data_IF_033743652035
#
_entry.id   IF_033743652035
#
_cell.length_a   1.000
_cell.length_b   1.000
_cell.length_c   1.000
_cell.angle_alpha   90.00
_cell.angle_beta   90.00
_cell.angle_gamma   90.00
#
_symmetry.space_group_name_H-M   'P 1'
#
loop_
_entity.id
_entity.type
_entity.pdbx_description
1 polymer ?
#
# COMPACT_ATOMS: atom_id res chain seq x y z
N UNK A 1 22.57 17.21 12.52
CA UNK A 1 21.04 16.66 11.84
C UNK A 1 19.94 15.50 11.98
N UNK A 2 20.38 14.44 11.76
CA UNK A 2 19.99 13.49 11.51
C UNK A 2 20.03 12.09 12.65
N UNK A 3 20.71 12.52 13.66
CA UNK A 3 20.55 11.34 14.72
C UNK A 3 19.86 10.41 15.29
N UNK A 4 18.89 10.46 15.02
CA UNK A 4 17.49 9.52 15.18
C UNK A 4 17.43 8.37 14.32
N UNK A 5 17.43 9.03 12.78
CA UNK A 5 18.01 7.74 11.19
C UNK A 5 18.88 7.38 11.17
N UNK A 6 20.36 7.14 12.30
CA UNK A 6 21.46 7.29 12.13
C UNK A 6 22.19 5.73 12.47
N UNK A 7 22.34 5.06 11.71
CA UNK A 7 22.58 3.53 12.21
C UNK A 7 23.96 3.63 12.82
N UNK A 8 24.84 4.26 13.39
CA UNK A 8 25.83 4.85 14.18
C UNK A 8 24.86 5.12 15.70
N UNK A 9 23.88 5.02 15.74
CA UNK A 9 23.12 6.05 16.62
C UNK A 9 21.92 4.91 17.09
N UNK A 10 21.89 3.92 16.25
CA UNK A 10 20.89 2.61 15.76
C UNK A 10 21.69 2.13 15.13
N UNK A 11 22.46 0.89 15.87
CA UNK A 11 23.53 -0.04 14.78
C UNK A 11 22.12 -0.96 14.59
N UNK A 12 20.95 -1.83 15.32
CA UNK A 12 20.13 -2.47 14.63
C UNK A 12 19.19 -2.45 13.66
N UNK A 13 18.88 -3.56 12.68
CA UNK A 13 17.80 -2.70 11.57
C UNK A 13 16.44 -2.47 12.15
N UNK A 14 16.09 -1.38 11.72
CA UNK A 14 14.41 -0.81 11.91
C UNK A 14 13.41 -2.21 11.51
N UNK A 15 13.20 -3.18 11.82
CA UNK A 15 11.79 -3.60 11.01
C UNK A 15 10.71 -3.20 11.15
N UNK A 16 9.80 -3.05 10.41
CA UNK A 16 8.41 -2.31 10.34
C UNK A 16 7.33 -3.18 9.96
N UNK A 17 6.32 -3.43 11.08
CA UNK A 17 5.55 -4.64 10.94
C UNK A 17 3.90 -3.67 10.70
N UNK A 18 4.14 -3.86 9.13
CA UNK A 18 1.96 -3.27 8.76
C UNK A 18 1.15 -4.74 8.75
N UNK A 19 0.77 -4.62 9.79
CA UNK A 19 -0.49 -5.74 9.57
C UNK A 19 0.00 -7.06 9.41
N UNK A 20 1.45 -7.26 9.76
CA UNK A 20 1.92 -8.53 9.51
C UNK A 20 2.79 -8.80 8.32
N UNK A 21 3.31 -8.11 7.83
CA UNK A 21 3.78 -7.75 6.32
C UNK A 21 4.81 -6.89 7.63
N UNK A 22 6.15 -7.39 7.05
CA UNK A 22 7.62 -6.89 7.55
C UNK A 22 8.10 -6.40 6.64
N UNK A 23 9.04 -5.19 7.15
CA UNK A 23 9.60 -4.27 6.11
C UNK A 23 11.03 -4.08 6.76
N UNK A 24 11.91 -4.82 6.26
CA UNK A 24 13.57 -4.73 6.48
C UNK A 24 13.93 -6.10 7.20
N UNK A 25 15.00 -5.70 8.11
CA UNK A 25 16.25 -6.91 9.36
C UNK A 25 16.28 -8.00 7.95
N UNK A 26 15.89 -7.90 6.82
CA UNK A 26 16.15 -9.13 5.71
C UNK A 26 14.94 -9.62 5.08
N UNK A 27 13.74 -9.34 5.50
CA UNK A 27 12.58 -9.09 4.78
C UNK A 27 12.06 -8.69 3.24
N UNK A 28 11.62 -8.98 2.78
CA UNK A 28 11.96 -9.06 1.30
C UNK A 28 10.16 -8.96 1.45
N UNK A 29 9.66 -7.41 1.20
CA UNK A 29 8.39 -7.06 1.22
C UNK A 29 8.08 -6.34 -0.75
N UNK A 30 6.78 -7.53 -1.05
CA UNK A 30 6.07 -6.48 -2.07
C UNK A 30 5.24 -5.84 -1.76
N UNK A 31 4.89 -4.90 -2.70
CA UNK A 31 3.88 -3.83 -2.07
C UNK A 31 2.67 -3.77 -3.79
N UNK A 32 1.95 -3.95 -4.01
CA UNK A 32 1.68 -4.10 -5.70
C UNK A 32 -0.02 -3.57 -5.48
N UNK A 33 -0.29 -3.02 -6.52
CA UNK A 33 -2.27 -3.16 -6.72
C UNK A 33 -2.18 -1.83 -7.71
N UNK A 34 -3.53 -1.21 -8.16
CA UNK A 34 -3.05 -0.46 -9.31
C UNK A 34 -2.49 0.88 -8.62
N UNK A 35 -2.94 2.03 -9.68
CA UNK A 35 -2.17 2.76 -9.68
C UNK A 35 -3.47 4.09 -9.18
N UNK A 36 -4.37 4.38 -9.61
CA UNK A 36 -5.81 4.86 -8.76
C UNK A 36 -7.03 3.70 -8.53
N UNK A 37 -7.70 3.76 -7.40
CA UNK A 37 -8.53 2.84 -7.15
C UNK A 37 -10.16 3.18 -8.13
N UNK A 38 -10.67 2.52 -8.71
CA UNK A 38 -11.66 3.42 -9.20
C UNK A 38 -13.15 2.63 -9.68
N UNK A 39 -13.20 1.11 -9.68
CA UNK A 39 -14.39 0.54 -9.49
C UNK A 39 -14.53 -0.40 -7.97
N UNK A 40 -15.02 -1.03 -7.44
CA UNK A 40 -15.22 -2.37 -6.57
C UNK A 40 -14.28 -3.64 -7.14
N UNK A 41 -15.08 -3.77 -8.59
CA UNK A 41 -14.65 -4.94 -9.48
C UNK A 41 -13.01 -4.74 -9.47
N UNK A 42 -13.01 -3.70 -9.96
CA UNK A 42 -11.08 -3.72 -10.84
C UNK A 42 -10.30 -3.35 -9.40
N UNK A 43 -10.59 -3.35 -8.18
CA UNK A 43 -10.06 -3.24 -6.75
C UNK A 43 -9.48 -4.58 -6.66
N UNK A 44 -11.15 -5.03 -6.00
CA UNK A 44 -11.12 -6.43 -5.99
C UNK A 44 -10.53 -7.64 -6.55
N UNK A 45 -10.43 -7.42 -7.64
CA UNK A 45 -9.86 -8.41 -8.47
C UNK A 45 -8.10 -8.23 -8.77
N UNK A 46 -7.93 -7.02 -8.93
CA UNK A 46 -6.18 -6.48 -8.79
C UNK A 46 -5.67 -7.21 -7.51
N UNK A 47 -6.54 -6.68 -5.84
CA UNK A 47 -6.00 -7.30 -4.78
C UNK A 47 -5.98 -8.66 -4.42
N UNK A 48 -6.50 -9.57 -5.40
CA UNK A 48 -7.14 -10.83 -5.36
C UNK A 48 -5.55 -11.41 -6.23
N UNK A 49 -5.70 -11.27 -7.22
CA UNK A 49 -4.19 -11.53 -8.61
C UNK A 49 -2.80 -11.44 -7.53
N UNK A 50 -2.51 -9.58 -6.44
CA UNK A 50 -1.55 -9.49 -6.60
C UNK A 50 -1.26 -10.81 -5.11
N UNK A 51 -2.07 -10.70 -4.21
CA UNK A 51 -1.73 -11.65 -3.12
C UNK A 51 -1.72 -12.99 -3.88
N UNK A 52 -2.35 -13.56 -4.86
CA UNK A 52 -1.73 -14.78 -5.48
C UNK A 52 -0.44 -14.82 -5.94
N UNK A 53 0.00 -13.85 -6.28
CA UNK A 53 1.18 -13.59 -7.07
C UNK A 53 2.38 -13.47 -5.71
N UNK A 54 2.03 -13.33 -4.56
CA UNK A 54 2.76 -13.05 -3.06
C UNK A 54 3.47 -11.67 -3.17
N UNK A 55 2.52 -10.52 -3.27
CA UNK A 55 2.45 -9.10 -2.32
C UNK A 55 2.18 -9.44 -1.07
N UNK A 56 2.47 -8.75 -0.49
CA UNK A 56 2.85 -8.77 1.58
C UNK A 56 1.61 -7.40 1.48
N UNK A 57 1.49 -6.37 0.35
CA UNK A 57 0.81 -4.98 0.80
C UNK A 57 0.04 -4.73 -0.38
N UNK A 58 -1.60 -4.70 -0.35
CA UNK A 58 -2.09 -3.71 -1.14
C UNK A 58 -1.60 -2.20 -1.57
N UNK A 59 -1.21 -1.65 -2.43
CA UNK A 59 -1.27 -0.23 -3.08
C UNK A 59 -2.44 0.30 -3.47
N UNK A 60 -3.19 1.49 -3.47
CA UNK A 60 -3.90 1.83 -4.50
C UNK A 60 -4.07 3.68 -4.37
N UNK A 61 -4.14 4.11 -5.02
CA UNK A 61 -4.42 5.85 -4.70
C UNK A 61 -5.84 6.35 -4.70
N UNK A 62 -6.79 6.40 -3.86
CA UNK A 62 -7.66 7.45 -3.75
C UNK A 62 -7.62 8.72 -3.53
N UNK A 63 -6.31 9.24 -3.73
CA UNK A 63 -6.21 11.12 -3.59
C UNK A 63 -4.93 10.98 -4.78
N UNK A 64 -5.33 11.75 -6.13
CA UNK A 64 -3.91 11.45 -6.98
C UNK A 64 -3.66 12.64 -6.88
N UNK A 65 -2.69 13.58 -6.69
CA UNK A 65 -2.23 14.46 -6.96
C UNK A 65 -1.92 15.52 -8.15
N UNK A 66 -2.81 15.15 -9.03
CA UNK A 66 -2.27 15.56 -10.68
C UNK A 66 -1.93 16.97 -10.37
N UNK A 67 -1.07 17.31 -11.60
CA UNK A 67 -0.76 18.35 -12.55
C UNK A 67 -1.51 18.99 -13.00
N UNK A 68 -2.93 18.31 -13.53
CA UNK A 68 -3.94 19.30 -14.78
C UNK A 68 -5.05 18.76 -13.73
N UNK A 69 -5.80 19.71 -13.80
CA UNK A 69 -7.29 19.50 -12.64
C UNK A 69 -8.31 18.84 -13.44
N UNK A 70 -7.77 18.91 -14.78
CA UNK A 70 -9.35 18.15 -15.21
C UNK A 70 -8.78 17.02 -15.89
N UNK A 71 -7.37 16.11 -15.49
CA UNK A 71 -7.60 14.94 -14.84
C UNK A 71 -8.41 13.93 -14.03
N UNK A 72 -8.76 12.84 -13.70
CA UNK A 72 -8.84 11.93 -13.08
C UNK A 72 -8.79 12.34 -11.97
N UNK A 73 -8.91 12.89 -10.25
CA UNK A 73 -8.47 13.12 -9.26
C UNK A 73 -8.59 12.05 -8.45
N UNK A 74 -8.78 11.06 -8.84
CA UNK A 74 -9.10 9.76 -7.60
C UNK A 74 -10.60 10.00 -7.32
N UNK A 75 -10.88 8.88 -6.60
CA UNK A 75 -11.85 8.56 -5.75
C UNK A 75 -12.10 9.07 -4.26
N UNK A 76 -11.03 9.51 -3.89
CA UNK A 76 -11.35 10.30 -2.54
C UNK A 76 -11.74 9.50 -1.42
N UNK A 77 -12.52 9.79 -0.72
CA UNK A 77 -13.00 9.09 0.73
C UNK A 77 -13.38 7.33 0.14
N UNK A 78 -14.05 7.80 -0.95
CA UNK A 78 -14.87 6.79 -1.62
C UNK A 78 -14.11 5.21 -1.76
N UNK A 79 -13.00 6.18 -2.09
CA UNK A 79 -11.34 5.42 -2.60
C UNK A 79 -10.73 4.57 -1.73
N UNK A 80 -11.10 5.01 -0.71
CA UNK A 80 -10.98 4.93 0.75
C UNK A 80 -11.40 3.57 1.76
N UNK A 81 -13.25 3.65 1.39
CA UNK A 81 -13.88 2.86 1.66
C UNK A 81 -13.30 1.34 0.50
N UNK A 82 -13.18 0.83 -1.00
CA UNK A 82 -13.11 0.46 -1.66
C UNK A 82 -11.53 -0.65 -1.20
N UNK A 83 -10.45 0.52 -0.69
CA UNK A 83 -9.38 -0.26 -0.38
C UNK A 83 -9.77 -0.87 0.87
N UNK A 84 -10.55 -0.55 1.91
CA UNK A 84 -10.50 -1.40 3.21
C UNK A 84 -11.62 -2.66 2.86
N UNK A 85 -12.67 -2.24 1.80
CA UNK A 85 -13.43 -3.83 1.19
C UNK A 85 -11.91 -4.94 0.26
N UNK A 86 -11.11 -3.87 -0.39
CA UNK A 86 -10.14 -5.39 -0.79
C UNK A 86 -9.42 -5.49 0.36
N UNK A 87 -8.96 -5.19 1.29
CA UNK A 87 -8.15 -5.48 2.38
C UNK A 87 -8.89 -6.64 3.52
N UNK A 88 -10.42 -6.39 3.60
CA UNK A 88 -10.87 -7.14 4.62
C UNK A 88 -11.31 -8.72 3.43
N UNK A 89 -11.43 -8.57 2.10
CA UNK A 89 -11.43 -9.67 1.61
C UNK A 89 -10.45 -10.77 1.27
N UNK A 90 -8.93 -9.84 1.44
CA UNK A 90 -7.90 -10.27 1.22
C UNK A 90 -6.67 -10.25 2.05
N UNK A 91 -6.89 -9.91 3.62
CA UNK A 91 -6.07 -9.61 4.41
C UNK A 91 -4.65 -8.88 4.52
N UNK A 92 -4.62 -8.41 2.62
CA UNK A 92 -3.93 -7.36 2.28
C UNK A 92 -3.73 -6.16 3.57
N UNK A 93 -2.92 -5.61 4.30
CA UNK A 93 -2.63 -4.47 4.83
C UNK A 93 -2.57 -3.78 3.47
N UNK A 94 -2.77 -2.12 3.38
CA UNK A 94 -2.88 -1.37 2.64
C UNK A 94 -2.13 0.15 2.88
N UNK A 95 -1.50 0.53 2.06
CA UNK A 95 -0.86 1.75 1.31
C UNK A 95 -1.34 2.71 0.37
#
# INVERSE_FOLDING_TARGET
>A
PYKKANRKFHPDDSVINVGGALIGGGHFAVMAGPCSVETPEQVLATAKACKEAGATILRGGAFKPRTSPYSFQGMGPEGLELLELAKKETGLPIV
#
